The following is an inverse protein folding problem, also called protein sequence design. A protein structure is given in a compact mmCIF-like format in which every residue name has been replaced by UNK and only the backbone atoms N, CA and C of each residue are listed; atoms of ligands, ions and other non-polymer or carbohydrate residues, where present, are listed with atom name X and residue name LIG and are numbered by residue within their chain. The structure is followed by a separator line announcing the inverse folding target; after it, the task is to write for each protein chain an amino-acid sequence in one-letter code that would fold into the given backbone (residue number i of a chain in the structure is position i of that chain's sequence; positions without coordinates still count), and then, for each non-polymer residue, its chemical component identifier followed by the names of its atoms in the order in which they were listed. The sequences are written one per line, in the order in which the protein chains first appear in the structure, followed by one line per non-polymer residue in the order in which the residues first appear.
data_IF_585842691568
#
_entry.id   IF_585842691568
#
_cell.length_a   1.000
_cell.length_b   1.000
_cell.length_c   1.000
_cell.angle_alpha   90.00
_cell.angle_beta   90.00
_cell.angle_gamma   90.00
#
_symmetry.space_group_name_H-M   'P 1'
#
loop_
_entity.id
_entity.type
_entity.pdbx_description
1 polymer ?
#
# COMPACT_ATOMS: atom_id res chain seq x y z
N UNK A 1 -23.28 -0.93 0.69
CA UNK A 1 -22.75 -1.60 0.52
C UNK A 1 -22.57 -1.04 -0.91
N UNK A 2 -21.27 -1.02 -1.29
CA UNK A 2 -21.45 -0.75 -2.39
C UNK A 2 -20.82 -2.01 -3.80
N UNK A 3 -21.16 -1.83 -5.16
CA UNK A 3 -20.83 -3.16 -6.61
C UNK A 3 -20.42 -2.06 -8.02
N UNK A 4 -20.00 -2.86 -8.24
CA UNK A 4 -18.93 -2.36 -9.59
C UNK A 4 -19.71 -2.18 -10.77
N UNK A 5 -21.28 -3.12 -10.72
CA UNK A 5 -21.90 -2.10 -11.69
C UNK A 5 -23.36 -2.56 -11.60
N UNK A 6 -24.35 -2.13 -12.04
CA UNK A 6 -25.58 -2.06 -11.89
C UNK A 6 -26.41 -3.04 -11.90
N UNK A 7 -26.08 -4.13 -12.68
CA UNK A 7 -27.11 -5.48 -12.26
C UNK A 7 -26.51 -6.45 -10.86
N UNK A 8 -25.25 -6.12 -10.50
CA UNK A 8 -25.11 -6.63 -9.05
C UNK A 8 -25.77 -5.77 -7.97
N UNK A 9 -25.57 -4.59 -8.19
CA UNK A 9 -26.35 -3.87 -7.36
C UNK A 9 -28.17 -3.70 -7.26
N UNK A 10 -28.87 -4.21 -8.56
CA UNK A 10 -30.20 -4.64 -8.54
C UNK A 10 -30.51 -5.69 -7.51
N UNK A 11 -29.24 -7.11 -8.25
CA UNK A 11 -29.78 -8.13 -7.58
C UNK A 11 -29.71 -8.19 -5.91
N UNK A 12 -28.69 -7.24 -5.54
CA UNK A 12 -27.98 -7.08 -4.03
C UNK A 12 -29.72 -6.85 -3.12
N UNK A 13 -29.87 -5.69 -4.06
CA UNK A 13 -31.49 -5.04 -3.60
C UNK A 13 -33.05 -5.82 -3.25
N UNK A 14 -32.47 -6.56 -4.90
CA UNK A 14 -33.56 -7.54 -4.63
C UNK A 14 -33.67 -8.86 -3.47
N UNK A 15 -32.73 -9.52 -3.27
CA UNK A 15 -32.35 -10.06 -1.89
C UNK A 15 -32.40 -9.40 -0.75
N UNK A 16 -31.94 -8.47 -0.52
CA UNK A 16 -31.97 -8.08 0.76
C UNK A 16 -33.61 -7.09 0.52
N UNK A 17 -34.49 -7.09 -0.06
CA UNK A 17 -36.08 -6.74 -0.07
C UNK A 17 -36.73 -7.78 0.45
N UNK A 18 -36.02 -8.99 0.09
CA UNK A 18 -36.66 -10.61 0.51
C UNK A 18 -36.25 -11.19 1.82
N UNK A 19 -34.50 -10.60 2.31
CA UNK A 19 -34.23 -10.79 3.33
C UNK A 19 -34.99 -9.61 4.45
N UNK A 20 -35.40 -8.23 4.43
CA UNK A 20 -36.24 -7.62 4.97
C UNK A 20 -37.80 -8.11 5.37
N UNK A 21 -38.38 -8.49 4.35
CA UNK A 21 -39.56 -9.35 4.12
C UNK A 21 -39.84 -10.54 5.34
N UNK A 22 -38.62 -10.84 5.48
CA UNK A 22 -38.47 -12.19 6.22
C UNK A 22 -38.04 -11.30 7.53
N UNK A 23 -37.70 -10.70 7.89
CA UNK A 23 -37.02 -9.90 9.61
C UNK A 23 -37.26 -8.43 9.16
N UNK A 24 -38.54 -8.72 9.70
CA UNK A 24 -38.89 -6.79 9.40
C UNK A 24 -38.70 -5.79 10.64
N UNK A 25 -37.66 -6.21 11.87
CA UNK A 25 -36.98 -5.73 11.96
C UNK A 25 -35.51 -4.89 11.70
N UNK A 26 -35.48 -5.27 10.51
CA UNK A 26 -34.26 -5.01 9.38
C UNK A 26 -35.09 -3.72 9.40
N UNK A 27 -36.11 -3.11 8.58
CA UNK A 27 -36.50 -1.97 8.50
C UNK A 27 -36.04 -0.39 8.90
N UNK A 28 -36.05 -0.76 10.36
CA UNK A 28 -35.38 0.62 10.84
C UNK A 28 -34.12 1.09 10.14
N UNK A 29 -33.26 -0.01 10.07
CA UNK A 29 -32.01 0.61 9.14
C UNK A 29 -31.95 0.83 7.90
N UNK A 30 -33.39 1.17 7.18
CA UNK A 30 -33.19 1.66 5.90
C UNK A 30 -34.06 2.58 5.66
N UNK A 31 -34.90 3.22 6.78
CA UNK A 31 -35.48 4.36 6.32
C UNK A 31 -35.00 5.43 6.48
N UNK A 32 -35.42 6.49 5.69
CA UNK A 32 -34.51 7.45 4.79
C UNK A 32 -34.75 8.59 6.34
N UNK A 33 -35.79 8.30 7.66
CA UNK A 33 -35.18 8.98 8.57
C UNK A 33 -34.04 9.00 9.63
N UNK A 34 -33.42 7.41 9.38
CA UNK A 34 -32.38 7.05 9.82
C UNK A 34 -31.21 7.98 9.87
N UNK A 35 -30.17 8.06 10.63
CA UNK A 35 -28.96 9.25 10.64
C UNK A 35 -28.51 8.31 9.15
N UNK A 36 -28.45 7.42 9.14
CA UNK A 36 -26.80 6.93 8.32
C UNK A 36 -27.82 5.61 7.99
N UNK A 37 -28.81 5.33 6.74
CA UNK A 37 -29.21 3.91 6.51
C UNK A 37 -28.55 3.63 5.44
N UNK A 38 -28.56 2.07 5.31
CA UNK A 38 -28.11 1.34 5.03
C UNK A 38 -27.92 1.68 2.91
N UNK A 39 -27.89 1.72 3.06
CA UNK A 39 -27.75 1.74 1.29
C UNK A 39 -26.72 0.98 0.14
N UNK A 40 -27.57 0.51 -0.86
CA UNK A 40 -26.68 -0.08 -2.01
C UNK A 40 -26.07 0.76 -3.18
N UNK A 41 -25.69 1.29 -3.52
CA UNK A 41 -24.85 2.09 -4.66
C UNK A 41 -23.98 1.06 -5.74
N UNK A 42 -23.65 1.72 -7.08
CA UNK A 42 -22.60 0.90 -7.97
C UNK A 42 -21.48 2.59 -7.59
N UNK A 43 -20.04 1.98 -8.25
CA UNK A 43 -18.83 2.84 -8.88
C UNK A 43 -19.80 4.04 -9.56
N UNK A 44 -20.84 4.08 -10.23
CA UNK A 44 -21.21 5.13 -10.93
C UNK A 44 -21.97 6.32 -9.72
N UNK A 45 -22.67 5.90 -9.63
CA UNK A 45 -23.92 6.02 -7.92
C UNK A 45 -23.05 6.49 -6.70
N UNK A 46 -21.83 5.87 -6.39
CA UNK A 46 -21.45 6.54 -5.05
C UNK A 46 -20.65 7.73 -4.60
N UNK A 47 -21.04 8.39 -4.12
CA UNK A 47 -20.37 10.16 -4.12
C UNK A 47 -21.07 10.36 -2.83
N UNK A 48 -20.33 10.85 -2.14
CA UNK A 48 -20.55 11.89 -0.89
C UNK A 48 -21.32 10.45 0.16
N UNK A 49 -21.39 9.61 0.38
CA UNK A 49 -22.04 8.87 1.46
C UNK A 49 -21.08 8.02 1.22
N UNK A 50 -20.69 7.83 3.12
CA UNK A 50 -19.82 7.65 3.93
C UNK A 50 -20.45 6.20 5.07
N UNK A 51 -19.93 5.45 4.91
CA UNK A 51 -20.48 4.83 6.24
C UNK A 51 -18.70 4.16 7.23
N UNK A 52 -19.33 3.78 8.68
CA UNK A 52 -17.78 2.71 8.98
C UNK A 52 -17.88 1.88 8.70
N UNK A 53 -18.30 0.75 8.00
CA UNK A 53 -18.17 -0.47 7.49
C UNK A 53 -18.89 0.10 5.88
N UNK A 54 -17.97 -1.00 4.66
CA UNK A 54 -18.80 -0.41 3.51
C UNK A 54 -18.32 -2.20 3.14
N UNK A 55 -19.43 -2.45 2.78
CA UNK A 55 -18.96 -4.09 1.98
C UNK A 55 -18.69 -3.55 0.63
N UNK A 56 -18.21 -4.37 -0.32
CA UNK A 56 -17.84 -4.13 -1.32
C UNK A 56 -17.92 -5.24 -2.21
N UNK A 57 -18.52 -5.43 -2.91
CA UNK A 57 -19.01 -6.33 -3.99
C UNK A 57 -18.31 -6.35 -5.21
N UNK A 58 -17.42 -7.20 -5.77
CA UNK A 58 -16.86 -6.95 -7.04
C UNK A 58 -17.71 -7.51 -8.25
N UNK A 59 -18.25 -8.57 -7.72
CA UNK A 59 -19.26 -9.24 -8.94
C UNK A 59 -18.77 -9.89 -10.51
N UNK A 60 -17.40 -10.17 -9.86
CA UNK A 60 -16.29 -10.46 -11.61
C UNK A 60 -15.68 -11.71 -10.87
N UNK A 61 -15.31 -12.70 -12.13
CA UNK A 61 -15.33 -13.97 -12.03
C UNK A 61 -14.97 -14.75 -13.20
N UNK A 62 -14.21 -16.27 -12.86
CA UNK A 62 -13.77 -17.17 -14.15
C UNK A 62 -15.52 -16.86 -14.49
N UNK A 63 -15.92 -17.87 -15.51
CA UNK A 63 -16.89 -18.58 -15.84
C UNK A 63 -16.81 -20.28 -15.85
N UNK A 64 -17.42 -20.73 -16.34
CA UNK A 64 -17.78 -22.31 -16.16
C UNK A 64 -16.88 -22.87 -16.84
N UNK A 65 -16.06 -22.18 -17.59
CA UNK A 65 -14.45 -23.10 -18.40
C UNK A 65 -13.51 -22.10 -17.57
N UNK A 66 -13.52 -21.42 -16.52
CA UNK A 66 -12.11 -20.74 -16.30
C UNK A 66 -11.48 -19.82 -16.34
N UNK A 67 -12.62 -18.89 -17.46
CA UNK A 67 -12.55 -17.95 -18.41
C UNK A 67 -12.78 -16.43 -17.63
N UNK A 68 -11.44 -16.02 -17.30
CA UNK A 68 -11.97 -14.18 -16.79
C UNK A 68 -11.81 -13.55 -18.11
N UNK A 69 -12.78 -12.74 -18.11
CA UNK A 69 -12.86 -11.11 -18.64
C UNK A 69 -12.21 -10.52 -17.99
N UNK A 70 -11.90 -9.76 -18.69
CA UNK A 70 -10.46 -8.14 -18.75
C UNK A 70 -11.44 -7.48 -19.00
N UNK A 71 -12.70 -7.28 -18.61
CA UNK A 71 -13.57 -6.31 -18.83
C UNK A 71 -14.42 -6.26 -17.40
N UNK A 72 -13.67 -5.25 -16.59
CA UNK A 72 -14.32 -4.99 -15.31
C UNK A 72 -15.25 -3.03 -15.18
N UNK A 73 -15.85 -3.40 -16.85
CA UNK A 73 -16.88 -2.15 -16.62
C UNK A 73 -16.75 -1.01 -16.75
N UNK A 74 -16.76 -0.11 -15.86
CA UNK A 74 -16.38 1.54 -15.40
C UNK A 74 -15.61 1.52 -15.10
N UNK A 75 -14.91 0.26 -14.75
CA UNK A 75 -13.44 0.65 -14.18
C UNK A 75 -11.83 0.64 -15.64
N UNK A 76 -12.65 -0.05 -16.35
CA UNK A 76 -11.79 0.17 -17.74
C UNK A 76 -11.84 1.67 -18.19
N UNK A 77 -12.59 1.97 -18.09
CA UNK A 77 -13.39 3.44 -18.68
C UNK A 77 -12.08 4.67 -18.39
N UNK A 78 -11.89 5.49 -19.23
CA UNK A 78 -11.07 6.85 -18.48
C UNK A 78 -11.88 7.00 -17.33
N UNK A 79 -11.02 7.67 -16.19
CA UNK A 79 -11.72 7.84 -15.12
C UNK A 79 -11.59 6.92 -13.64
N UNK A 80 -11.61 5.26 -14.68
CA UNK A 80 -11.90 4.38 -13.41
C UNK A 80 -10.99 4.21 -12.38
N UNK A 81 -9.86 5.19 -12.21
CA UNK A 81 -9.10 4.66 -10.95
C UNK A 81 -9.98 6.01 -9.74
N UNK A 82 -10.56 6.95 -10.56
CA UNK A 82 -11.10 8.07 -9.40
C UNK A 82 -12.30 7.22 -8.72
N UNK A 83 -12.99 6.66 -9.68
CA UNK A 83 -14.63 5.75 -9.00
C UNK A 83 -13.93 4.69 -7.96
N UNK A 84 -12.83 3.81 -8.42
CA UNK A 84 -12.43 2.98 -7.41
C UNK A 84 -11.98 3.47 -5.87
N UNK A 85 -11.05 5.00 -6.19
CA UNK A 85 -10.62 5.88 -4.73
C UNK A 85 -11.66 6.09 -4.54
N UNK A 86 -12.72 7.09 -4.99
CA UNK A 86 -14.14 7.39 -4.59
C UNK A 86 -14.57 6.30 -3.63
N UNK A 87 -14.62 4.61 -4.34
CA UNK A 87 -15.57 4.02 -3.28
C UNK A 87 -14.46 3.18 -2.31
N UNK A 88 -13.26 3.15 -2.10
CA UNK A 88 -13.02 2.60 -1.10
C UNK A 88 -12.38 3.43 -0.33
N UNK A 89 -12.77 4.82 -0.39
CA UNK A 89 -12.77 5.98 0.79
C UNK A 89 -13.96 6.01 1.40
N UNK A 90 -15.04 5.47 1.02
CA UNK A 90 -16.26 5.83 1.65
C UNK A 90 -16.45 4.62 3.00
N UNK A 91 -15.32 4.20 3.17
CA UNK A 91 -15.32 3.81 4.45
C UNK A 91 -14.30 4.47 5.61
N UNK A 92 -15.35 4.70 6.58
CA UNK A 92 -14.41 5.51 7.78
C UNK A 92 -13.55 4.47 8.58
N UNK A 93 -13.66 3.33 9.00
CA UNK A 93 -13.08 2.30 9.33
C UNK A 93 -12.90 0.60 8.55
N UNK A 94 -13.95 0.79 7.72
CA UNK A 94 -13.32 -1.11 7.19
C UNK A 94 -13.87 -0.94 5.65
N UNK A 95 -13.42 -1.69 4.81
CA UNK A 95 -13.59 -2.06 4.11
C UNK A 95 -13.46 -3.57 3.92
N UNK A 96 -15.21 -4.53 3.39
CA UNK A 96 -15.08 -5.94 3.32
C UNK A 96 -15.37 -6.29 1.86
N UNK A 97 -14.44 -6.79 1.07
CA UNK A 97 -14.23 -7.39 -0.06
C UNK A 97 -14.75 -8.52 -0.03
N UNK A 98 -15.46 -8.67 -1.39
CA UNK A 98 -16.21 -9.85 -1.71
C UNK A 98 -15.79 -10.00 -2.91
N UNK A 99 -15.11 -11.06 -3.18
CA UNK A 99 -14.60 -11.05 -5.01
C UNK A 99 -14.22 -12.91 -5.16
N UNK A 100 -14.33 -13.37 -6.12
CA UNK A 100 -14.54 -14.50 -6.86
C UNK A 100 -13.18 -14.74 -7.67
N UNK A 101 -12.26 -14.08 -7.57
CA UNK A 101 -11.46 -13.04 -8.46
C UNK A 101 -10.28 -13.06 -7.62
N UNK A 102 -8.83 -13.59 -7.49
CA UNK A 102 -7.77 -13.24 -6.84
C UNK A 102 -7.10 -12.33 -7.43
N UNK A 103 -5.99 -11.68 -7.18
CA UNK A 103 -5.18 -10.39 -7.63
C UNK A 103 -4.41 -10.92 -8.67
N UNK A 104 -3.80 -11.64 -8.26
CA UNK A 104 -2.96 -12.68 -9.37
C UNK A 104 -3.63 -12.73 -10.76
N UNK A 105 -4.36 -13.16 -10.73
CA UNK A 105 -5.81 -13.42 -11.78
C UNK A 105 -5.59 -12.44 -12.79
N UNK A 106 -5.60 -10.95 -12.59
CA UNK A 106 -6.03 -9.98 -13.32
C UNK A 106 -4.57 -9.74 -14.22
N UNK A 107 -4.79 -10.36 -15.45
CA UNK A 107 -3.37 -10.07 -16.37
C UNK A 107 -3.80 -8.75 -17.16
N UNK A 108 -2.86 -7.58 -16.48
CA UNK A 108 -2.58 -6.10 -17.28
C UNK A 108 -2.33 -5.71 -18.76
N UNK A 109 -1.61 -7.13 -18.82
CA UNK A 109 -1.35 -7.32 -20.29
C UNK A 109 -2.68 -7.14 -21.52
N UNK A 110 -3.41 -7.55 -21.39
CA UNK A 110 -4.63 -7.86 -21.62
C UNK A 110 -5.96 -6.65 -21.60
N UNK A 111 -5.16 -5.75 -20.31
CA UNK A 111 -6.49 -4.99 -20.54
C UNK A 111 -6.31 -3.39 -20.86
N UNK A 112 -7.51 -3.17 -21.96
CA UNK A 112 -7.43 -1.43 -22.49
C UNK A 112 -7.87 -0.52 -21.17
N UNK A 113 -7.07 0.18 -21.18
CA UNK A 113 -7.54 1.34 -19.91
C UNK A 113 -7.16 1.11 -18.46
N UNK A 114 -5.57 0.82 -18.62
CA UNK A 114 -5.22 0.40 -17.16
C UNK A 114 -4.72 0.60 -16.10
N UNK A 115 -5.15 2.35 -15.47
CA UNK A 115 -5.75 2.57 -14.25
C UNK A 115 -5.90 2.13 -13.48
N UNK A 116 -7.34 2.22 -13.81
CA UNK A 116 -8.13 1.71 -12.83
C UNK A 116 -7.97 -0.25 -12.40
N UNK A 117 -7.99 -0.66 -13.00
CA UNK A 117 -7.88 -1.99 -13.18
C UNK A 117 -6.26 -2.76 -12.70
N UNK A 118 -5.47 -1.75 -12.71
CA UNK A 118 -4.19 -1.71 -12.05
C UNK A 118 -4.13 -1.02 -10.63
N UNK A 119 -5.12 -0.47 -10.21
CA UNK A 119 -5.57 0.03 -9.05
C UNK A 119 -6.52 -1.49 -8.28
N UNK A 120 -7.24 -1.59 -8.90
CA UNK A 120 -7.83 -2.71 -8.45
C UNK A 120 -7.04 -4.02 -8.07
N UNK A 121 -6.16 -4.04 -8.86
CA UNK A 121 -5.35 -5.37 -9.02
C UNK A 121 -4.22 -5.22 -7.56
N UNK A 122 -3.97 -4.18 -7.34
CA UNK A 122 -2.98 -3.61 -5.99
C UNK A 122 -3.78 -3.76 -4.85
N UNK A 123 -5.29 -3.31 -5.10
CA UNK A 123 -5.98 -3.29 -3.64
C UNK A 123 -6.31 -4.95 -3.33
N UNK A 124 -6.48 -5.63 -4.45
CA UNK A 124 -6.85 -7.20 -3.94
C UNK A 124 -5.73 -7.49 -3.36
N UNK A 125 -4.71 -7.40 -3.92
CA UNK A 125 -3.31 -7.73 -3.52
C UNK A 125 -3.12 -7.69 -1.97
N UNK A 126 -3.29 -6.36 -1.66
CA UNK A 126 -2.98 -5.64 -0.46
C UNK A 126 -4.05 -6.38 1.10
N UNK A 127 -5.72 -6.38 0.01
CA UNK A 127 -6.71 -7.60 0.89
C UNK A 127 -6.25 -8.70 1.23
N UNK A 128 -5.61 -9.52 0.17
CA UNK A 128 -5.22 -10.91 0.45
C UNK A 128 -3.88 -10.84 1.32
N UNK A 129 -2.99 -10.05 1.24
CA UNK A 129 -1.62 -10.44 1.79
C UNK A 129 -0.84 -9.14 2.74
N UNK A 130 -2.22 -8.09 2.92
CA UNK A 130 -1.76 -7.38 3.53
C UNK A 130 -0.73 -6.06 3.53
N UNK A 131 -0.17 -5.76 5.18
CA UNK A 131 1.28 -4.61 4.12
C UNK A 131 2.05 -5.63 3.48
N UNK A 132 2.44 -6.78 3.62
CA UNK A 132 3.47 -7.65 2.58
C UNK A 132 3.05 -7.24 1.36
N UNK A 133 1.91 -6.95 0.46
CA UNK A 133 1.90 -6.49 -0.71
C UNK A 133 2.68 -5.27 -1.41
N UNK A 134 2.14 -4.22 -0.50
CA UNK A 134 2.91 -2.61 -0.66
C UNK A 134 4.59 -2.86 -0.52
N UNK A 135 4.92 -3.69 0.19
CA UNK A 135 6.12 -3.90 0.88
C UNK A 135 7.53 -4.50 -0.93
N UNK A 136 6.28 -5.43 -1.68
CA UNK A 136 6.69 -6.49 -3.06
C UNK A 136 6.64 -5.40 -4.00
N UNK A 137 5.85 -4.52 -4.09
CA UNK A 137 5.37 -3.41 -5.16
C UNK A 137 6.32 -2.33 -4.95
N UNK A 138 6.81 -2.30 -4.14
CA UNK A 138 8.15 -1.49 -3.91
C UNK A 138 9.77 -2.05 -4.46
N UNK A 139 9.65 -3.65 -4.52
CA UNK A 139 11.05 -4.17 -4.88
C UNK A 139 10.93 -3.90 -6.55
N UNK A 140 9.65 -4.19 -6.98
CA UNK A 140 9.37 -4.11 -8.77
C UNK A 140 9.50 -3.15 -9.18
N UNK A 141 9.25 -1.53 -8.44
CA UNK A 141 9.79 -0.33 -9.11
C UNK A 141 11.12 0.09 -9.28
N UNK A 142 11.65 -0.57 -9.70
CA UNK A 142 13.76 -0.54 -9.82
C UNK A 142 13.67 0.05 -9.05
N UNK A 143 14.87 -0.06 -7.71
CA UNK A 143 15.27 1.55 -6.76
C UNK A 143 16.13 1.89 -7.62
N UNK A 144 16.19 3.30 -7.88
CA UNK A 144 17.64 4.15 -8.42
C UNK A 144 18.57 3.38 -7.71
N UNK A 145 19.50 2.82 -7.79
CA UNK A 145 20.40 2.10 -7.15
C UNK A 145 21.21 3.42 -6.76
N UNK A 146 22.31 2.78 -5.25
CA UNK A 146 22.37 3.86 -3.95
C UNK A 146 23.14 5.54 -4.53
N UNK A 147 22.40 6.20 -4.02
CA UNK A 147 23.03 7.55 -4.35
C UNK A 147 24.24 7.75 -4.16
N UNK A 148 24.27 8.89 -5.22
CA UNK A 148 26.09 9.14 -5.14
C UNK A 148 26.60 10.02 -3.04
N UNK A 149 26.06 10.06 -2.43
CA UNK A 149 25.84 10.41 -1.37
C UNK A 149 26.10 8.61 -0.28
N UNK A 150 25.08 7.56 -0.47
CA UNK A 150 24.91 6.73 0.01
C UNK A 150 26.85 5.88 -0.42
N UNK A 151 27.24 5.90 -1.27
CA UNK A 151 28.23 5.50 -1.69
C UNK A 151 29.40 5.96 -1.27
N UNK A 152 29.49 7.54 -0.78
CA UNK A 152 30.35 8.22 -0.36
C UNK A 152 30.46 7.69 0.96
N UNK A 153 29.15 7.67 1.90
CA UNK A 153 29.21 7.51 3.30
C UNK A 153 29.47 5.75 3.22
N UNK A 154 29.30 4.56 2.48
CA UNK A 154 29.66 3.53 2.40
C UNK A 154 31.29 3.30 2.52
N UNK A 155 31.97 4.08 1.18
CA UNK A 155 33.54 4.37 0.89
C UNK A 155 33.84 4.54 2.53
N UNK A 156 33.59 5.90 3.00
CA UNK A 156 34.46 6.67 3.94
C UNK A 156 34.01 5.56 5.41
N UNK A 157 33.65 5.13 5.52
CA UNK A 157 33.26 3.61 6.75
C UNK A 157 34.19 2.91 6.04
N UNK A 158 34.43 2.12 4.97
CA UNK A 158 35.19 1.16 4.68
C UNK A 158 36.69 1.30 4.42
N UNK A 159 36.94 2.73 4.19
CA UNK A 159 38.18 3.48 4.21
C UNK A 159 38.55 3.51 5.97
N UNK A 160 37.37 3.21 7.17
CA UNK A 160 37.82 2.75 8.69
C UNK A 160 37.76 1.46 8.89
N UNK A 161 37.55 0.26 7.84
CA UNK A 161 37.94 -1.32 8.41
C UNK A 161 36.22 -1.68 8.16
N UNK A 162 35.06 -0.99 8.17
CA UNK A 162 33.73 -1.08 8.34
C UNK A 162 33.06 -1.93 7.03
N UNK A 163 32.52 -3.10 7.20
CA UNK A 163 31.95 -3.85 6.18
C UNK A 163 30.33 -2.94 5.44
N UNK A 164 30.10 -2.48 4.86
CA UNK A 164 28.63 -2.03 4.69
C UNK A 164 28.18 -2.54 3.45
N UNK A 165 26.75 -2.74 3.63
CA UNK A 165 25.65 -3.07 2.56
C UNK A 165 24.53 -2.45 2.39
N UNK A 166 24.68 -2.15 0.99
CA UNK A 166 23.45 -1.30 0.47
C UNK A 166 22.05 -2.19 0.60
N UNK A 167 21.03 -1.09 0.32
CA UNK A 167 19.67 -1.16 0.28
C UNK A 167 19.15 -2.85 1.25
N UNK A 168 19.53 -2.99 2.78
CA UNK A 168 19.35 -4.18 3.49
C UNK A 168 17.80 -4.07 3.68
N UNK A 169 17.48 -5.26 4.18
CA UNK A 169 16.30 -5.93 4.56
C UNK A 169 14.84 -6.48 3.44
N UNK A 170 13.78 -6.44 3.96
CA UNK A 170 13.00 -7.22 3.09
C UNK A 170 11.74 -6.52 2.98
N UNK A 171 10.88 -6.80 1.77
CA UNK A 171 9.73 -6.01 1.75
C UNK A 171 9.49 -4.75 1.99
N UNK A 172 10.10 -3.66 0.81
CA UNK A 172 9.60 -2.15 1.13
C UNK A 172 10.20 -1.60 2.37
N UNK A 173 10.63 -2.30 3.49
CA UNK A 173 11.22 -2.26 4.44
C UNK A 173 12.68 -2.04 4.65
N UNK A 174 13.72 -1.41 4.00
CA UNK A 174 14.65 -1.32 3.96
C UNK A 174 15.73 0.06 4.55
N UNK A 175 16.97 -0.43 5.07
CA UNK A 175 17.49 0.72 5.14
C UNK A 175 18.77 0.87 4.49
N UNK A 176 18.91 2.36 3.73
CA UNK A 176 19.39 2.16 2.97
C UNK A 176 21.03 1.94 2.84
N UNK A 177 21.70 2.14 3.83
CA UNK A 177 23.14 1.44 4.08
C UNK A 177 23.08 0.73 5.55
N UNK A 178 23.19 -0.32 5.45
CA UNK A 178 23.57 -1.13 6.82
C UNK A 178 25.38 -1.88 7.09
N UNK A 179 25.56 -1.68 8.48
CA UNK A 179 26.98 -1.76 9.01
C UNK A 179 27.11 -3.17 9.66
N UNK A 180 27.91 -3.92 9.00
CA UNK A 180 27.85 -5.19 9.59
C UNK A 180 28.63 -5.38 10.86
N UNK A 181 28.41 -6.20 12.10
CA UNK A 181 29.18 -6.77 12.78
C UNK A 181 30.44 -7.41 13.03
N UNK A 182 31.59 -6.80 12.89
CA UNK A 182 32.89 -7.64 12.44
C UNK A 182 33.12 -8.86 13.18
N UNK A 183 32.34 -8.95 14.47
CA UNK A 183 32.38 -10.15 15.36
C UNK A 183 31.89 -11.33 14.88
N UNK A 184 30.33 -10.87 14.44
CA UNK A 184 29.68 -11.43 13.86
C UNK A 184 28.56 -11.36 12.42
N UNK A 185 29.06 -11.68 11.58
CA UNK A 185 28.83 -11.51 9.59
C UNK A 185 27.46 -11.81 9.65
N UNK A 186 27.09 -12.58 10.18
CA UNK A 186 25.70 -12.59 10.02
C UNK A 186 24.39 -11.83 10.16
N UNK A 187 25.21 -10.38 11.68
CA UNK A 187 24.50 -9.31 12.12
C UNK A 187 24.84 -8.20 11.68
N UNK A 188 24.03 -6.99 11.75
CA UNK A 188 24.42 -6.00 11.64
C UNK A 188 24.27 -5.40 12.49
N UNK A 189 25.43 -3.73 13.15
CA UNK A 189 25.26 -2.93 13.85
C UNK A 189 24.32 -2.07 14.11
N UNK A 190 24.09 -1.43 12.91
CA UNK A 190 23.44 0.06 12.82
C UNK A 190 22.70 -0.39 11.09
N UNK A 191 21.53 0.46 10.96
CA UNK A 191 21.18 0.56 9.58
C UNK A 191 21.39 1.93 9.77
N UNK A 192 21.36 2.64 8.69
CA UNK A 192 21.59 4.55 8.00
C UNK A 192 20.60 4.75 7.04
N UNK A 193 19.40 5.71 7.61
CA UNK A 193 18.42 6.58 6.36
C UNK A 193 19.08 7.49 6.11
N UNK A 194 19.18 7.64 4.71
CA UNK A 194 19.99 8.93 4.33
C UNK A 194 18.87 9.43 3.55
N UNK A 195 18.78 11.21 3.66
CA UNK A 195 17.80 11.99 2.56
C UNK A 195 17.99 11.90 1.75
N UNK A 196 19.34 11.56 0.97
CA UNK A 196 19.53 11.66 -0.47
C UNK A 196 19.04 11.26 -1.46
N UNK A 197 17.63 12.24 -2.34
CA UNK A 197 17.06 11.75 -2.93
C UNK A 197 15.70 11.55 -3.09
N UNK A 198 15.50 10.35 -1.70
CA UNK A 198 14.19 10.55 -1.48
C UNK A 198 13.10 11.53 -0.99
N UNK A 199 13.86 12.46 -0.67
CA UNK A 199 12.86 13.97 0.16
C UNK A 199 12.48 14.51 -0.78
N UNK A 200 12.49 14.88 -2.39
CA UNK A 200 11.57 15.85 -3.38
C UNK A 200 10.61 15.06 -3.76
N UNK A 201 10.05 14.26 -3.02
CA UNK A 201 8.91 13.52 -3.10
C UNK A 201 8.02 13.02 -2.38
N UNK A 202 7.35 14.22 -1.62
CA UNK A 202 6.15 13.85 -0.78
C UNK A 202 5.02 14.90 -0.15
N UNK A 203 4.70 15.14 -0.65
CA UNK A 203 3.56 16.21 0.13
C UNK A 203 2.54 15.63 1.18
N UNK A 204 3.05 14.10 1.25
CA UNK A 204 1.65 13.12 1.84
C UNK A 204 3.12 12.55 3.03
N UNK A 205 4.18 12.87 3.17
CA UNK A 205 5.21 11.71 3.75
C UNK A 205 5.08 11.75 5.18
N UNK A 206 4.49 12.62 6.09
CA UNK A 206 4.88 12.64 7.41
C UNK A 206 4.19 11.31 8.25
N UNK A 207 2.95 10.89 7.87
CA UNK A 207 2.14 9.51 8.96
C UNK A 207 3.01 8.31 8.15
N UNK A 208 3.77 8.57 6.57
CA UNK A 208 4.14 7.14 6.04
C UNK A 208 5.36 6.85 6.72
N UNK A 209 6.87 8.27 6.94
CA UNK A 209 7.59 8.29 7.63
C UNK A 209 7.70 7.60 9.28
N UNK A 210 6.52 7.81 9.90
CA UNK A 210 6.71 7.26 11.21
C UNK A 210 6.15 5.79 11.22
N UNK A 211 5.30 5.58 10.33
CA UNK A 211 4.93 3.44 10.62
C UNK A 211 6.30 3.03 9.93
N UNK A 212 7.14 3.58 9.06
CA UNK A 212 8.47 3.23 8.14
C UNK A 212 9.05 2.97 9.68
N UNK A 213 9.44 4.03 10.33
CA UNK A 213 10.29 3.61 11.58
C UNK A 213 9.77 2.85 12.44
N UNK A 214 9.02 3.11 12.98
CA UNK A 214 8.30 1.88 13.60
C UNK A 214 8.56 0.61 13.40
N UNK A 215 8.13 -0.02 12.12
CA UNK A 215 8.56 -0.84 11.33
C UNK A 215 10.28 -1.66 11.24
N UNK A 216 11.15 -0.76 10.96
CA UNK A 216 12.32 -0.86 11.12
C UNK A 216 12.58 -1.33 12.09
N UNK A 217 12.47 -0.55 13.60
CA UNK A 217 12.70 -0.39 14.73
C UNK A 217 12.25 -2.07 15.45
N UNK A 218 10.58 -1.84 14.97
CA UNK A 218 10.21 -4.08 15.36
C UNK A 218 10.93 -4.84 14.70
N UNK A 219 11.73 -4.73 13.57
CA UNK A 219 12.32 -5.71 12.93
C UNK A 219 13.54 -5.97 13.81
N UNK A 220 14.06 -5.00 14.69
CA UNK A 220 15.50 -5.06 15.13
C UNK A 220 16.11 -4.35 14.68
N UNK A 221 16.40 -3.08 14.07
CA UNK A 221 16.96 -2.42 13.32
C UNK A 221 16.85 -1.22 14.78
N UNK A 222 18.70 -1.16 14.67
CA UNK A 222 18.95 0.46 15.62
C UNK A 222 19.09 1.52 14.22
N UNK A 223 18.76 2.45 13.99
CA UNK A 223 18.57 3.35 13.13
C UNK A 223 19.79 4.74 13.30
N UNK A 224 20.23 4.77 12.41
CA UNK A 224 21.09 6.12 12.76
C UNK A 224 20.76 7.41 11.55
N UNK A 225 20.08 8.47 11.54
CA UNK A 225 19.78 9.28 10.67
C UNK A 225 21.07 9.99 10.07
N UNK A 226 21.36 10.33 8.63
CA UNK A 226 22.22 11.21 8.00
C UNK A 226 21.62 12.03 7.15
N UNK A 227 21.73 13.63 7.34
CA UNK A 227 21.71 14.34 6.33
C UNK A 227 22.32 14.53 5.63
N UNK A 228 22.27 14.82 4.10
CA UNK A 228 22.92 15.10 2.66
C UNK A 228 23.96 16.41 3.20
N UNK A 229 23.05 17.61 4.34
CA UNK A 229 23.20 18.82 4.04
C UNK A 229 24.37 18.88 5.30
N UNK A 230 24.29 17.84 5.86
CA UNK A 230 25.24 17.83 6.79
C UNK A 230 26.71 17.54 6.71
N UNK A 231 26.39 16.19 5.84
CA UNK A 231 27.58 15.38 5.55
C UNK A 231 28.53 16.24 4.31
N UNK A 232 27.86 17.31 3.77
CA UNK A 232 28.39 18.25 2.88
C UNK A 232 29.17 18.86 3.32
N UNK A 233 28.71 19.94 4.24
CA UNK A 233 29.26 20.64 5.34
C UNK A 233 30.18 20.27 6.25
N UNK A 234 30.07 18.80 7.13
CA UNK A 234 30.74 18.62 8.15
C UNK A 234 31.24 16.74 8.25
N UNK A 235 31.71 16.35 6.87
CA UNK A 235 31.65 15.05 6.82
C UNK A 235 32.59 14.09 7.91
N UNK A 236 33.55 14.87 7.95
CA UNK A 236 34.48 14.47 9.16
C UNK A 236 33.40 14.46 10.78
N UNK A 237 33.05 15.39 11.13
CA UNK A 237 32.16 15.53 12.18
C UNK A 237 31.20 14.00 12.17
N UNK A 238 30.09 14.28 10.95
CA UNK A 238 29.20 13.16 10.55
C UNK A 238 29.60 12.07 10.76
N UNK A 239 30.41 11.32 10.33
CA UNK A 239 31.27 9.88 10.25
C UNK A 239 31.74 9.65 11.93
N UNK A 240 32.13 11.02 12.84
CA UNK A 240 33.07 10.47 14.13
C UNK A 240 31.27 10.08 14.81
N UNK A 241 30.11 10.68 14.13
CA UNK A 241 28.73 10.44 14.90
C UNK A 241 28.19 8.89 14.61
N UNK A 242 28.27 8.70 13.24
CA UNK A 242 28.09 6.83 12.73
C UNK A 242 29.02 6.17 13.71
N UNK A 243 30.10 6.75 13.97
CA UNK A 243 31.34 5.71 14.35
C UNK A 243 30.68 5.21 16.10
N UNK A 244 30.42 6.93 16.43
CA UNK A 244 30.22 6.40 17.99
C UNK A 244 28.53 6.34 17.96
N UNK A 245 27.80 5.83 17.20
CA UNK A 245 26.47 5.10 16.79
C UNK A 245 27.29 3.97 16.33
N UNK A 246 28.01 3.14 16.63
CA UNK A 246 28.09 1.81 15.96
C UNK A 246 29.19 1.01 17.49
N UNK A 247 29.62 1.40 18.32
CA UNK A 247 29.81 1.43 19.92
C UNK A 247 28.43 1.12 20.52
#
# INVERSE_FOLDING_TARGET
MVTFNLSQQRLIEDLLEVARRQNPLMEAWFETAAAEPVFVKNLESVQGDERDVILFSLGYGPDVQGHLSMNFGPLNREGGQRRLNVAITRARQEVVVFSSLASHQIDLARVRGRGGVADLKSFLDYAERGPAALAERQLTAGSPGPSTFERQIAQALGERGWTVHHEVGCSGYRVDLAVLDPDQPDRYLLGLECDGASYHQAGTARDREVLRQAILHDLGWRLHRVWCTDWWERPGEELARIEAALE
#
